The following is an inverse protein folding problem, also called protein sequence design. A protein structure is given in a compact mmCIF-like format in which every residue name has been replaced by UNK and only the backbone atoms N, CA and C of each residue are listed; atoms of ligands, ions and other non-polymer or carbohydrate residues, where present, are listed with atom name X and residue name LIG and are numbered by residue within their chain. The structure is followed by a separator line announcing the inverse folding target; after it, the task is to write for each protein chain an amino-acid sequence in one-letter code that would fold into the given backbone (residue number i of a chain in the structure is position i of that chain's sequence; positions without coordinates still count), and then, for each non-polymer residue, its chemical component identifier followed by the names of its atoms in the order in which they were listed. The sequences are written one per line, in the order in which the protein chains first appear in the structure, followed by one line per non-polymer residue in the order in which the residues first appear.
data_IF_385927937059
#
_entry.id   IF_385927937059
#
_cell.length_a   1.000
_cell.length_b   1.000
_cell.length_c   1.000
_cell.angle_alpha   90.00
_cell.angle_beta   90.00
_cell.angle_gamma   90.00
#
_symmetry.space_group_name_H-M   'P 1'
#
loop_
_entity.id
_entity.type
_entity.pdbx_description
1 polymer ?
#
# COMPACT_ATOMS: atom_id res chain seq x y z
N UNK A 1 15.33 3.91 13.51
CA UNK A 1 14.05 4.18 11.93
C UNK A 1 14.13 3.52 10.70
N UNK A 2 15.50 4.44 10.03
CA UNK A 2 15.41 3.36 8.93
C UNK A 2 16.22 1.65 8.95
N UNK A 3 16.74 1.58 9.56
CA UNK A 3 17.40 0.02 9.79
C UNK A 3 16.46 -0.61 10.67
N UNK A 4 15.53 -0.29 11.26
CA UNK A 4 14.01 -0.96 11.15
C UNK A 4 13.29 -0.98 10.10
N UNK A 5 13.21 -0.25 9.46
CA UNK A 5 12.35 0.22 8.13
C UNK A 5 13.28 -1.38 6.98
N UNK A 6 14.48 -1.17 6.79
CA UNK A 6 15.09 -2.06 6.13
C UNK A 6 15.14 -3.36 6.52
N UNK A 7 15.24 -3.81 7.86
CA UNK A 7 14.85 -4.81 8.42
C UNK A 7 13.66 -5.63 7.81
N UNK A 8 12.06 -4.64 8.03
CA UNK A 8 11.32 -5.10 8.28
C UNK A 8 11.04 -5.42 6.12
N UNK A 9 11.69 -4.56 5.64
CA UNK A 9 11.56 -4.43 4.32
C UNK A 9 12.35 -5.96 3.55
N UNK A 10 13.77 -5.99 4.01
CA UNK A 10 13.78 -7.45 4.17
C UNK A 10 13.10 -8.82 4.31
N UNK A 11 12.87 -8.81 5.72
CA UNK A 11 11.89 -9.66 6.02
C UNK A 11 10.83 -10.52 5.72
N UNK A 12 9.71 -9.01 4.58
CA UNK A 12 8.89 -9.03 4.18
C UNK A 12 8.92 -9.15 2.52
N UNK A 13 9.86 -9.02 2.24
CA UNK A 13 10.60 -8.95 0.64
C UNK A 13 9.77 -7.86 -0.18
N UNK A 14 9.38 -6.42 0.31
CA UNK A 14 9.01 -5.45 0.06
C UNK A 14 10.00 -4.35 0.10
N UNK A 15 9.84 -2.96 0.07
CA UNK A 15 10.43 -1.68 -0.49
C UNK A 15 10.65 -1.06 0.71
N UNK A 16 11.41 -0.59 1.09
CA UNK A 16 11.78 0.39 2.04
C UNK A 16 10.92 1.75 2.36
N UNK A 17 10.24 1.92 1.37
CA UNK A 17 8.89 3.12 1.76
C UNK A 17 7.70 2.31 2.02
N UNK A 18 7.64 0.79 1.60
CA UNK A 18 6.08 0.39 1.94
C UNK A 18 6.56 -0.10 3.35
N UNK A 19 7.71 -0.53 4.28
CA UNK A 19 8.09 -0.62 4.97
C UNK A 19 7.52 -0.02 6.31
N UNK A 20 7.97 0.79 5.57
CA UNK A 20 7.97 2.65 6.69
C UNK A 20 6.57 2.94 6.79
N UNK A 21 5.49 2.96 5.54
CA UNK A 21 4.40 3.44 5.48
C UNK A 21 3.87 2.40 6.05
N UNK A 22 3.67 0.75 6.31
CA UNK A 22 3.30 0.42 7.37
C UNK A 22 3.43 0.29 8.87
N UNK A 23 4.36 0.82 9.05
CA UNK A 23 5.05 1.28 10.35
C UNK A 23 4.71 2.75 10.90
N UNK A 24 4.20 2.97 10.45
CA UNK A 24 3.56 4.59 10.55
C UNK A 24 2.10 4.37 10.68
N UNK A 25 1.49 3.82 9.37
CA UNK A 25 -0.06 3.42 9.47
C UNK A 25 -0.52 2.68 10.45
N UNK A 26 0.34 1.58 11.24
CA UNK A 26 -0.07 0.71 12.84
C UNK A 26 -0.03 1.97 13.84
N UNK A 27 1.07 2.73 14.36
CA UNK A 27 1.79 3.32 14.83
C UNK A 27 0.87 4.40 15.26
N UNK A 28 -0.19 4.70 14.13
CA UNK A 28 -1.67 5.76 14.11
C UNK A 28 -2.57 5.55 13.84
N UNK A 29 -2.58 4.05 14.38
CA UNK A 29 -4.14 3.77 14.17
C UNK A 29 -4.48 3.90 12.65
N UNK A 30 -4.63 3.73 12.24
CA UNK A 30 -4.84 4.20 10.47
C UNK A 30 -4.05 3.31 9.61
N UNK A 31 -5.58 2.32 9.12
CA UNK A 31 -5.16 1.60 8.17
C UNK A 31 -4.59 2.15 6.69
N UNK A 32 -3.73 1.22 6.17
CA UNK A 32 -2.53 1.97 5.41
C UNK A 32 -3.69 2.12 3.68
N UNK A 33 -4.00 3.08 3.19
CA UNK A 33 -4.90 3.50 2.40
C UNK A 33 -4.41 2.28 0.76
N UNK A 34 -5.68 1.34 0.00
CA UNK A 34 -5.02 0.38 -0.72
C UNK A 34 -4.10 1.46 -2.10
N UNK A 35 -4.18 2.57 -1.86
CA UNK A 35 -3.58 3.18 -3.58
C UNK A 35 -1.99 3.29 -2.67
N UNK A 36 -1.73 3.08 -1.48
CA UNK A 36 -0.66 3.37 -0.93
C UNK A 36 0.24 1.47 -1.13
N UNK A 37 -1.05 0.68 -1.16
CA UNK A 37 -0.44 -1.01 -1.46
C UNK A 37 -0.08 -1.17 -2.95
N UNK A 38 1.31 -2.27 -2.95
CA UNK A 38 1.63 -2.60 -4.11
C UNK A 38 0.15 -3.52 -4.80
N UNK A 39 0.42 -3.43 -5.92
CA UNK A 39 -0.44 -4.39 -7.08
C UNK A 39 -1.23 -6.00 -6.36
N UNK A 40 -0.35 -6.40 -6.26
CA UNK A 40 -0.43 -8.00 -6.00
C UNK A 40 -1.00 -8.01 -4.25
N UNK A 41 -1.29 -6.80 -3.56
CA UNK A 41 -1.84 -6.99 -2.03
C UNK A 41 -3.32 -5.83 -2.14
N UNK A 42 -3.44 -5.44 -3.32
CA UNK A 42 -4.76 -4.63 -3.16
C UNK A 42 -5.94 -5.47 -3.62
N UNK A 43 -6.91 -5.08 -2.75
CA UNK A 43 -8.04 -5.87 -2.98
C UNK A 43 -8.51 -6.00 -4.40
N UNK A 44 -8.93 -6.61 -5.24
CA UNK A 44 -9.87 -7.49 -6.34
C UNK A 44 -11.05 -6.25 -6.86
N UNK A 45 -11.27 -5.65 -5.90
CA UNK A 45 -12.66 -5.22 -5.58
C UNK A 45 -12.63 -3.58 -6.35
N UNK A 46 -11.41 -2.69 -6.58
CA UNK A 46 -11.30 -1.21 -6.55
C UNK A 46 -11.07 -1.01 -7.66
N UNK A 47 -10.72 -2.26 -9.03
CA UNK A 47 -11.20 -2.27 -10.31
C UNK A 47 -12.48 -1.23 -10.21
N UNK A 48 -12.74 -0.25 -10.04
CA UNK A 48 -14.06 0.56 -10.56
C UNK A 48 -13.38 0.52 -12.07
N UNK A 49 -14.33 -0.32 -12.91
CA UNK A 49 -14.57 -0.24 -14.26
C UNK A 49 -15.35 0.90 -14.41
N UNK A 50 -14.82 2.25 -14.25
CA UNK A 50 -15.43 4.20 -14.89
C UNK A 50 -16.16 3.22 -16.36
N UNK A 51 -17.37 3.32 -16.31
CA UNK A 51 -17.68 3.07 -17.64
C UNK A 51 -17.63 4.42 -18.37
N UNK A 52 -16.93 3.86 -19.51
CA UNK A 52 -16.77 5.33 -20.31
C UNK A 52 -18.27 5.34 -21.00
N UNK A 53 -18.78 5.25 -20.67
CA UNK A 53 -19.96 6.11 -21.35
C UNK A 53 -19.69 7.40 -22.27
N UNK A 54 -19.84 7.19 -23.45
CA UNK A 54 -18.90 7.83 -24.78
C UNK A 54 -19.93 8.83 -24.33
N UNK A 55 -18.92 10.15 -23.78
CA UNK A 55 -19.95 11.78 -24.25
C UNK A 55 -19.88 12.05 -25.66
N UNK A 56 -21.45 12.30 -25.76
CA UNK A 56 -21.61 12.48 -27.43
C UNK A 56 -21.21 13.66 -28.57
#
# INVERSE_FOLDING_TARGET
MREVAEAIAARDGVGVGEAVTRIFGEALGLSVPEYCLPKSQRSRGDELELPLSKAS
#
